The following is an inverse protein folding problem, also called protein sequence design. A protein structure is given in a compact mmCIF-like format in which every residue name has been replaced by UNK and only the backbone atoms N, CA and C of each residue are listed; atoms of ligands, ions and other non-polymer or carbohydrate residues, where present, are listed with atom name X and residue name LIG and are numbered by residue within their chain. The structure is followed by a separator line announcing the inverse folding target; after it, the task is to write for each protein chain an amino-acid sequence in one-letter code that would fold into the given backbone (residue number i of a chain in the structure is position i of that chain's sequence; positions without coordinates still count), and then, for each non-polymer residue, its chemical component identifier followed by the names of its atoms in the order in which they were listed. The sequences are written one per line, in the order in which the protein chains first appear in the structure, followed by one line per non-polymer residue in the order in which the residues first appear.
data_IF_954943082342
#
_entry.id   IF_954943082342
#
_cell.length_a   1.000
_cell.length_b   1.000
_cell.length_c   1.000
_cell.angle_alpha   90.00
_cell.angle_beta   90.00
_cell.angle_gamma   90.00
#
_symmetry.space_group_name_H-M   'P 1'
#
loop_
_entity.id
_entity.type
_entity.pdbx_description
1 polymer ?
#
# COMPACT_ATOMS: atom_id res chain seq x y z
N UNK A 1 -2.94 12.45 19.60
CA UNK A 1 -2.05 11.19 19.10
C UNK A 1 -2.62 10.48 18.15
N UNK A 2 -1.78 10.18 17.03
CA UNK A 2 -2.47 9.11 15.85
C UNK A 2 -2.42 7.61 16.17
N UNK A 3 -3.54 6.95 15.96
CA UNK A 3 -3.56 5.49 16.17
C UNK A 3 -3.98 4.86 14.76
N UNK A 4 -3.19 4.20 14.55
CA UNK A 4 -2.87 2.97 13.11
C UNK A 4 -3.99 1.78 12.97
N UNK A 5 -4.55 1.62 13.05
CA UNK A 5 -5.47 0.09 12.71
C UNK A 5 -4.47 -0.32 11.48
N UNK A 6 -3.96 -2.09 11.99
CA UNK A 6 -2.53 -2.43 11.30
C UNK A 6 -2.72 -3.70 10.78
N UNK A 7 -2.83 -4.98 10.29
CA UNK A 7 -2.64 -6.03 10.10
C UNK A 7 -1.03 -6.22 8.78
N UNK A 8 -0.06 -6.72 9.65
CA UNK A 8 1.19 -7.04 8.53
C UNK A 8 0.85 -7.60 7.43
N UNK A 9 1.98 -7.23 6.62
CA UNK A 9 1.23 -7.69 5.02
C UNK A 9 0.50 -7.47 4.96
N UNK A 10 0.03 -5.81 4.70
CA UNK A 10 -1.09 -5.04 4.39
C UNK A 10 -0.55 -3.80 3.88
N UNK A 11 -1.81 -3.34 3.13
CA UNK A 11 -1.03 -1.51 2.81
C UNK A 11 -0.96 -0.83 4.07
N UNK A 12 -1.31 -1.21 5.01
CA UNK A 12 -1.19 -0.39 6.41
C UNK A 12 -0.02 -0.44 6.61
N UNK A 13 1.33 -1.23 5.85
CA UNK A 13 3.01 -1.36 6.44
C UNK A 13 3.12 0.25 5.71
N UNK A 14 2.62 0.75 4.28
CA UNK A 14 2.79 2.04 3.80
C UNK A 14 2.82 3.60 4.53
N UNK A 15 1.41 3.37 5.45
CA UNK A 15 1.66 4.87 6.56
C UNK A 15 2.34 4.03 7.77
N UNK A 16 2.87 3.21 8.02
CA UNK A 16 3.28 2.97 9.13
C UNK A 16 4.69 3.61 8.94
N UNK A 17 5.34 3.32 7.45
CA UNK A 17 6.88 3.84 6.97
C UNK A 17 6.47 5.14 6.75
N UNK A 18 5.16 5.73 6.55
CA UNK A 18 5.48 7.47 6.44
C UNK A 18 5.36 8.12 7.78
N UNK A 19 4.60 7.71 8.59
CA UNK A 19 4.39 7.78 10.02
C UNK A 19 6.02 8.04 10.76
N UNK A 20 6.90 6.35 10.70
CA UNK A 20 8.51 6.96 10.78
C UNK A 20 9.00 7.87 9.94
N UNK A 21 9.38 7.99 8.79
CA UNK A 21 9.59 9.06 8.12
C UNK A 21 9.36 10.73 8.35
N UNK A 22 8.09 10.93 8.84
CA UNK A 22 7.91 11.63 9.25
C UNK A 22 8.37 12.26 11.07
N UNK A 23 8.73 10.96 11.31
CA UNK A 23 8.83 11.24 12.90
C UNK A 23 8.05 11.44 13.80
N UNK A 24 6.41 11.18 13.82
CA UNK A 24 5.13 11.47 14.65
C UNK A 24 5.46 9.99 15.28
N UNK A 25 5.19 10.61 16.51
CA UNK A 25 4.34 9.95 17.56
C UNK A 25 3.03 9.15 17.44
N UNK A 26 3.08 7.70 17.35
CA UNK A 26 1.58 7.33 16.91
C UNK A 26 2.13 5.80 17.77
N UNK A 27 -0.15 5.44 18.13
CA UNK A 27 -0.47 4.18 18.95
C UNK A 27 -0.64 3.09 16.99
N UNK A 28 -0.28 2.01 17.68
CA UNK A 28 -0.78 0.85 16.64
C UNK A 28 -1.69 0.30 17.18
N UNK A 29 -2.50 0.05 16.56
CA UNK A 29 -3.40 -1.66 17.07
C UNK A 29 -3.56 -2.53 15.98
N UNK A 30 -3.07 -3.46 16.75
CA UNK A 30 -2.83 -4.78 15.25
C UNK A 30 -4.02 -5.65 15.47
N UNK A 31 -4.80 -6.06 14.30
CA UNK A 31 -6.02 -6.57 14.35
C UNK A 31 -5.63 -8.02 13.42
N UNK A 32 -5.81 -8.96 13.99
CA UNK A 32 -5.60 -10.24 13.78
C UNK A 32 -6.27 -10.68 11.84
N UNK A 33 -5.53 -11.07 11.37
CA UNK A 33 -6.05 -11.45 9.67
C UNK A 33 -7.34 -12.25 9.67
N UNK A 34 -8.37 -12.08 10.48
CA UNK A 34 -9.17 -13.10 10.68
C UNK A 34 -11.26 -12.53 10.50
N UNK A 35 -11.43 -13.28 10.21
CA UNK A 35 -13.08 -12.64 9.63
C UNK A 35 -13.68 -11.74 11.02
N UNK A 36 -13.34 -12.20 12.39
CA UNK A 36 -13.56 -11.99 13.49
C UNK A 36 -12.86 -10.12 13.54
N UNK A 37 -11.54 -10.33 13.44
CA UNK A 37 -10.73 -9.40 14.00
C UNK A 37 -11.59 -7.90 12.67
N UNK A 38 -11.18 -8.50 11.52
CA UNK A 38 -11.45 -7.53 10.42
C UNK A 38 -12.81 -6.97 10.36
N UNK A 39 -13.78 -8.06 10.68
CA UNK A 39 -15.51 -7.52 10.32
C UNK A 39 -16.29 -7.36 11.45
N UNK A 40 -15.27 -7.05 13.10
CA UNK A 40 -16.05 -7.04 13.78
C UNK A 40 -16.87 -5.83 13.66
N UNK A 41 -18.39 -5.62 14.55
CA UNK A 41 -18.98 -4.49 13.92
C UNK A 41 -18.03 -3.35 14.49
N UNK A 42 -17.31 -3.28 15.41
CA UNK A 42 -16.41 -2.05 15.61
C UNK A 42 -15.39 -1.70 14.93
N UNK A 43 -15.01 -2.83 14.27
CA UNK A 43 -13.99 -2.20 13.06
C UNK A 43 -14.63 -1.65 11.84
N UNK A 44 -15.99 -2.28 11.40
CA UNK A 44 -16.83 -1.78 10.84
C UNK A 44 -17.35 -0.32 10.79
N UNK A 45 -17.48 0.08 11.85
CA UNK A 45 -17.76 1.27 12.05
C UNK A 45 -16.88 2.35 11.99
N UNK A 46 -15.27 1.91 11.85
CA UNK A 46 -14.35 2.55 11.44
C UNK A 46 -13.88 2.23 9.89
N UNK A 47 -14.66 1.69 9.09
CA UNK A 47 -14.11 0.77 7.78
C UNK A 47 -15.15 0.43 7.34
N UNK A 48 -15.85 0.98 6.29
CA UNK A 48 -17.41 0.10 5.67
C UNK A 48 -17.38 -1.50 5.07
N UNK A 49 -16.09 -1.51 4.70
CA UNK A 49 -15.57 -2.91 4.57
C UNK A 49 -14.49 -3.99 5.31
N UNK A 50 -14.53 -3.09 6.67
CA UNK A 50 -14.14 -3.60 7.43
C UNK A 50 -12.27 -4.37 6.89
N UNK A 51 -11.46 -3.16 6.54
CA UNK A 51 -10.21 -2.98 6.27
C UNK A 51 -9.47 -2.76 7.15
N UNK A 52 -8.24 -2.71 6.86
CA UNK A 52 -7.08 -1.77 7.22
C UNK A 52 -6.14 -1.06 5.80
N UNK A 53 -5.03 -0.17 5.54
CA UNK A 53 -5.44 0.37 7.12
C UNK A 53 -6.52 1.68 7.47
N UNK A 54 -6.86 1.83 8.76
CA UNK A 54 -7.34 3.10 9.17
C UNK A 54 -6.64 3.78 10.00
N UNK A 55 -6.65 5.34 9.83
CA UNK A 55 -6.00 6.15 11.57
C UNK A 55 -7.46 6.73 11.99
N UNK A 56 -7.36 6.97 13.27
CA UNK A 56 -7.75 8.08 13.94
C UNK A 56 -6.71 9.03 14.53
N UNK A 57 -7.37 10.49 14.54
CA UNK A 57 -6.53 11.41 14.57
C UNK A 57 -7.27 12.57 15.25
N UNK A 58 -7.55 12.79 16.39
CA UNK A 58 -8.66 13.15 17.32
C UNK A 58 -9.67 12.57 16.65
N UNK A 59 -10.40 13.85 16.28
CA UNK A 59 -12.10 13.59 15.69
C UNK A 59 -12.08 12.98 14.26
N UNK A 60 -11.15 13.29 13.71
CA UNK A 60 -10.73 12.30 12.12
C UNK A 60 -10.27 11.15 12.44
N UNK A 61 -11.52 10.18 12.03
CA UNK A 61 -11.18 8.33 11.70
C UNK A 61 -11.64 8.64 9.94
N UNK A 62 -10.49 7.78 9.30
CA UNK A 62 -10.71 7.95 7.55
C UNK A 62 -9.70 6.46 7.81
N UNK A 63 -10.15 5.99 6.36
CA UNK A 63 -9.49 4.82 5.81
C UNK A 63 -9.19 5.34 4.25
N UNK A 64 -8.50 4.32 3.32
CA UNK A 64 -7.78 4.16 2.34
C UNK A 64 -6.36 5.02 2.33
N UNK A 65 -5.62 4.22 2.09
CA UNK A 65 -3.79 4.37 2.15
C UNK A 65 -3.27 5.59 1.39
N UNK A 66 -3.85 5.62 0.49
CA UNK A 66 -3.46 6.92 -0.15
C UNK A 66 -3.86 8.54 0.24
N UNK A 67 -5.15 7.92 0.68
CA UNK A 67 -6.00 9.25 1.24
C UNK A 67 -5.23 9.48 2.82
N UNK A 68 -4.85 8.39 3.80
CA UNK A 68 -4.50 8.73 4.63
C UNK A 68 -2.48 9.42 4.49
N UNK A 69 -1.91 8.99 3.81
CA UNK A 69 -0.82 9.37 3.54
C UNK A 69 -0.81 10.71 3.42
N UNK A 70 -1.65 11.27 2.23
CA UNK A 70 -1.73 12.70 1.34
C UNK A 70 -2.48 13.49 2.43
N UNK A 71 -3.60 12.88 4.29
CA UNK A 71 -3.89 14.03 4.74
C UNK A 71 -2.65 14.31 5.86
N UNK A 72 -2.08 13.37 6.33
CA UNK A 72 -0.78 13.13 7.34
C UNK A 72 0.55 13.90 6.86
N UNK A 73 0.65 13.67 5.12
CA UNK A 73 1.79 15.03 3.98
C UNK A 73 0.95 16.51 4.66
N UNK A 74 -0.23 16.74 4.23
CA UNK A 74 -0.80 18.09 4.50
C UNK A 74 -0.97 18.73 5.64
N UNK A 75 -0.77 17.84 6.88
CA UNK A 75 -1.08 18.02 8.15
C UNK A 75 0.08 18.19 8.97
N UNK A 76 1.12 17.46 8.42
CA UNK A 76 2.07 16.75 9.49
C UNK A 76 3.43 17.17 8.65
N UNK A 77 3.63 17.29 7.11
CA UNK A 77 5.26 17.23 6.78
C UNK A 77 5.72 18.64 6.68
N UNK A 78 6.97 17.92 7.67
CA UNK A 78 7.99 18.99 7.89
C UNK A 78 9.05 18.25 7.23
N UNK A 79 8.99 17.73 6.09
CA UNK A 79 10.58 17.20 5.28
C UNK A 79 10.47 17.44 4.00
N UNK A 80 9.11 17.92 3.19
CA UNK A 80 8.90 18.41 2.08
C UNK A 80 8.63 16.25 0.71
N UNK A 81 7.99 15.60 2.09
CA UNK A 81 7.65 14.15 1.12
C UNK A 81 7.26 14.08 0.33
N UNK A 82 6.59 15.70 0.72
CA UNK A 82 5.38 15.88 -0.87
C UNK A 82 6.00 17.29 -1.62
N UNK A 83 6.23 17.18 -2.42
CA UNK A 83 7.01 18.26 -3.39
C UNK A 83 5.43 19.58 -3.32
N UNK A 84 6.10 20.79 -3.27
CA UNK A 84 5.16 21.85 -3.83
C UNK A 84 4.42 21.95 -4.70
N UNK A 85 3.27 21.96 -5.13
CA UNK A 85 2.51 22.01 -6.25
C UNK A 85 2.49 22.93 -7.26
N UNK A 86 3.77 23.97 -6.96
CA UNK A 86 4.18 24.75 -8.11
C UNK A 86 5.54 24.14 -8.82
N UNK A 87 6.10 23.61 -7.96
CA UNK A 87 7.55 22.66 -8.46
C UNK A 87 6.96 21.57 -9.95
N UNK A 88 8.50 21.56 -10.34
CA UNK A 88 8.36 20.62 -11.69
C UNK A 88 8.42 19.10 -11.73
N UNK A 89 8.56 19.02 -10.34
CA UNK A 89 8.51 17.55 -9.52
C UNK A 89 7.10 17.14 -9.57
N UNK A 90 6.09 17.96 -9.21
CA UNK A 90 4.88 17.56 -8.37
C UNK A 90 3.67 16.75 -9.10
N UNK A 91 3.64 16.95 -10.81
CA UNK A 91 2.98 16.21 -11.61
C UNK A 91 3.23 14.70 -11.63
N UNK A 92 4.89 14.70 -11.31
CA UNK A 92 5.09 13.32 -12.00
C UNK A 92 5.34 12.45 -10.27
N UNK A 93 4.79 12.74 -9.23
CA UNK A 93 4.69 12.33 -8.01
C UNK A 93 3.08 12.63 -8.03
N UNK A 94 2.70 12.81 -8.38
CA UNK A 94 0.65 12.71 -8.73
C UNK A 94 1.02 11.14 -8.89
N UNK A 95 1.47 11.80 -10.50
CA UNK A 95 1.59 10.26 -11.66
C UNK A 95 1.84 8.89 -10.75
N UNK A 96 3.16 9.05 -10.19
CA UNK A 96 3.98 7.86 -9.55
C UNK A 96 3.36 7.34 -7.91
N UNK A 97 2.36 8.46 -7.54
CA UNK A 97 1.56 8.14 -6.26
C UNK A 97 0.61 7.14 -6.90
N UNK A 98 -0.10 8.14 -7.45
CA UNK A 98 -1.59 7.07 -7.58
C UNK A 98 -1.35 6.09 -8.91
N UNK A 99 -0.13 6.03 -9.56
CA UNK A 99 0.68 4.53 -10.28
C UNK A 99 0.29 3.37 -9.24
N UNK A 100 0.70 3.49 -8.50
CA UNK A 100 0.62 2.61 -7.37
C UNK A 100 -0.76 1.53 -6.88
N UNK A 101 -1.96 2.26 -6.58
CA UNK A 101 -2.97 2.09 -6.48
C UNK A 101 -4.17 1.94 -8.06
N UNK A 102 -3.59 2.43 -9.16
CA UNK A 102 -4.34 2.06 -10.29
C UNK A 102 -3.81 1.13 -11.10
N UNK A 103 -2.59 1.10 -10.71
CA UNK A 103 -1.39 -0.13 -12.00
C UNK A 103 -1.01 -1.12 -11.32
N UNK A 104 -0.38 -1.07 -10.24
CA UNK A 104 0.59 -2.18 -9.98
C UNK A 104 -0.61 -3.13 -8.55
N UNK A 105 -1.32 -2.54 -7.81
CA UNK A 105 -2.23 -2.99 -7.15
C UNK A 105 -3.25 -3.72 -7.46
N UNK A 106 -4.12 -3.34 -8.66
CA UNK A 106 -4.84 -3.94 -8.95
C UNK A 106 -4.62 -5.83 -9.61
N UNK A 107 -3.91 -6.43 -10.59
CA UNK A 107 -3.10 -7.25 -10.43
C UNK A 107 -2.53 -8.44 -9.97
N UNK A 108 -2.28 -7.25 -8.47
CA UNK A 108 -1.68 -7.88 -7.36
C UNK A 108 -2.63 -8.55 -6.45
N UNK A 109 -3.95 -8.29 -6.28
CA UNK A 109 -4.36 -8.07 -5.39
C UNK A 109 -5.38 -9.66 -6.04
N UNK A 110 -5.11 -9.43 -7.61
CA UNK A 110 -5.50 -10.60 -8.11
C UNK A 110 -4.91 -12.15 -7.97
N UNK A 111 -3.66 -11.91 -7.90
CA UNK A 111 -2.71 -12.70 -7.30
C UNK A 111 -2.78 -13.25 -5.91
N UNK A 112 -3.01 -12.38 -5.26
CA UNK A 112 -3.01 -12.38 -3.67
C UNK A 112 -4.50 -13.13 -3.47
N UNK A 113 -5.92 -13.36 -4.31
CA UNK A 113 -6.91 -14.04 -4.42
C UNK A 113 -6.66 -15.19 -4.78
N UNK A 114 -5.54 -15.42 -5.94
CA UNK A 114 -6.06 -16.95 -6.66
C UNK A 114 -4.86 -17.75 -5.82
N UNK A 115 -3.68 -17.56 -5.10
CA UNK A 115 -2.21 -17.57 -4.31
C UNK A 115 -2.86 -17.95 -2.97
N UNK A 116 -3.75 -16.99 -2.14
CA UNK A 116 -3.33 -17.06 -1.03
C UNK A 116 -4.96 -17.06 0.06
N UNK A 117 -6.45 -16.41 -0.92
CA UNK A 117 -7.60 -16.54 -0.62
C UNK A 117 -8.09 -17.29 -0.73
N UNK A 118 -8.48 -17.75 -1.97
CA UNK A 118 -9.09 -18.68 -2.20
C UNK A 118 -8.34 -20.04 -1.79
N UNK A 119 -9.80 -21.23 -1.93
CA UNK A 119 -9.04 -22.71 -1.16
C UNK A 119 -8.76 -23.11 -2.92
N UNK A 120 -7.91 -24.54 -2.85
CA UNK A 120 -6.86 -25.03 -4.15
C UNK A 120 -7.92 -24.85 -5.17
N UNK A 121 -8.68 -25.66 -4.84
CA UNK A 121 -10.33 -26.12 -5.78
C UNK A 121 -10.57 -25.25 -6.19
N UNK A 122 -10.81 -24.12 -5.83
CA UNK A 122 -11.44 -22.56 -6.71
C UNK A 122 -10.51 -21.86 -7.28
N UNK A 123 -9.02 -22.05 -7.34
CA UNK A 123 -8.28 -20.95 -7.92
C UNK A 123 -8.57 -21.17 -9.74
N UNK A 124 -8.09 -20.31 -9.98
CA UNK A 124 -8.17 -20.24 -11.48
C UNK A 124 -6.84 -19.71 -11.88
N UNK A 125 -6.17 -20.38 -12.88
CA UNK A 125 -5.02 -20.75 -13.47
C UNK A 125 -4.84 -19.42 -14.67
N UNK A 126 -6.20 -19.59 -15.25
CA UNK A 126 -5.87 -18.41 -16.55
C UNK A 126 -6.25 -17.06 -15.71
N UNK A 127 -6.97 -16.83 -14.49
CA UNK A 127 -7.22 -15.34 -14.15
C UNK A 127 -5.64 -15.28 -13.57
N UNK A 128 -4.57 -16.11 -12.84
CA UNK A 128 -3.58 -15.79 -11.90
C UNK A 128 -2.57 -15.89 -12.91
N UNK A 129 -2.32 -16.08 -14.49
CA UNK A 129 -1.54 -15.89 -15.45
C UNK A 129 -1.85 -14.59 -15.99
N UNK A 130 -3.09 -14.16 -16.26
CA UNK A 130 -3.70 -13.36 -16.65
C UNK A 130 -2.94 -11.75 -15.88
N UNK A 131 -3.31 -12.10 -14.59
CA UNK A 131 -2.83 -10.97 -13.45
C UNK A 131 -1.13 -10.74 -13.57
N UNK A 132 -0.29 -11.89 -13.68
CA UNK A 132 0.98 -12.01 -13.35
C UNK A 132 1.61 -11.20 -14.86
N UNK A 133 1.00 -11.80 -16.00
CA UNK A 133 1.19 -10.84 -16.92
C UNK A 133 0.78 -9.28 -16.89
N UNK A 134 -0.75 -8.65 -16.67
CA UNK A 134 -0.45 -7.13 -16.33
C UNK A 134 0.27 -6.89 -15.23
N UNK A 135 1.16 -7.61 -14.33
CA UNK A 135 1.75 -7.04 -13.00
C UNK A 135 3.05 -6.60 -13.50
N UNK A 136 3.42 -7.60 -14.21
CA UNK A 136 5.04 -7.77 -15.34
C UNK A 136 5.25 -6.14 -16.19
N UNK A 137 3.80 -6.26 -16.85
CA UNK A 137 3.85 -5.01 -17.80
C UNK A 137 3.54 -3.61 -17.19
N UNK A 138 2.94 -3.27 -16.01
CA UNK A 138 2.93 -2.69 -14.87
C UNK A 138 3.96 -2.10 -14.18
N UNK A 139 5.35 -2.77 -14.30
CA UNK A 139 6.30 -2.75 -13.07
C UNK A 139 7.67 -2.55 -14.23
N UNK A 140 7.57 -2.94 -15.52
CA UNK A 140 8.52 -2.41 -16.28
C UNK A 140 8.62 -1.14 -16.41
N UNK A 141 7.47 -0.51 -16.96
CA UNK A 141 7.93 1.35 -16.55
C UNK A 141 8.36 1.54 -15.53
N UNK A 142 8.29 1.12 -14.35
CA UNK A 142 8.82 1.50 -13.45
C UNK A 142 10.52 0.83 -13.48
N UNK A 143 11.14 -0.17 -13.69
CA UNK A 143 12.06 -0.31 -14.02
C UNK A 143 13.17 0.28 -14.73
N UNK A 144 11.98 0.33 -16.13
CA UNK A 144 12.86 1.77 -17.03
C UNK A 144 13.28 2.86 -16.77
N UNK A 145 12.01 3.42 -15.62
CA UNK A 145 11.98 4.88 -15.09
C UNK A 145 12.99 5.44 -14.39
N UNK A 146 13.26 4.13 -13.72
CA UNK A 146 14.61 4.25 -11.91
C UNK A 146 15.62 3.84 -12.97
N UNK A 147 16.01 3.59 -13.77
CA UNK A 147 17.40 2.86 -14.05
C UNK A 147 18.04 4.81 -14.25
N UNK A 148 19.20 4.10 -13.54
CA UNK A 148 20.46 5.28 -12.56
C UNK A 148 19.45 6.13 -12.38
N UNK A 149 18.50 6.23 -11.12
CA UNK A 149 18.05 7.15 -10.07
C UNK A 149 17.65 5.80 -8.89
N UNK A 150 17.92 6.63 -7.76
CA UNK A 150 17.52 6.41 -6.58
C UNK A 150 16.10 6.62 -6.41
N UNK A 151 15.44 7.79 -6.84
CA UNK A 151 14.02 7.85 -6.03
C UNK A 151 12.67 8.18 -7.58
N UNK A 152 11.76 7.94 -7.37
CA UNK A 152 11.01 8.36 -8.66
C UNK A 152 11.09 9.88 -9.05
N UNK A 153 11.05 10.44 -8.11
CA UNK A 153 11.09 12.35 -8.42
C UNK A 153 12.82 12.92 -8.33
N UNK A 154 13.61 12.47 -7.88
CA UNK A 154 14.73 12.54 -7.69
C UNK A 154 15.27 12.95 -5.87
N UNK A 155 14.21 13.04 -5.42
CA UNK A 155 14.50 12.69 -3.90
C UNK A 155 13.14 11.43 -3.46
N UNK A 156 13.66 11.09 -2.25
CA UNK A 156 12.91 10.46 -1.48
C UNK A 156 11.56 11.42 -1.13
N UNK A 157 10.59 10.41 -1.79
CA UNK A 157 8.80 11.00 -1.45
C UNK A 157 7.90 10.04 -0.97
N UNK A 158 6.88 10.79 -0.22
CA UNK A 158 5.31 9.51 -0.09
C UNK A 158 5.16 8.60 -1.67
N UNK A 159 5.71 9.20 -3.15
CA UNK A 159 5.46 8.29 -4.03
C UNK A 159 5.97 7.07 -4.02
N UNK A 160 7.51 6.97 -3.22
CA UNK A 160 8.13 5.74 -3.18
C UNK A 160 7.82 4.88 -1.87
N UNK A 161 7.40 5.55 -1.12
CA UNK A 161 6.73 4.89 0.24
C UNK A 161 5.40 4.08 -0.41
N UNK A 162 4.47 5.04 -0.98
CA UNK A 162 3.56 3.78 -2.11
C UNK A 162 4.29 2.41 -2.94
N UNK A 163 4.77 3.46 -3.92
CA UNK A 163 5.26 2.10 -4.50
C UNK A 163 6.58 1.11 -4.29
N UNK A 164 7.70 1.22 -3.41
CA UNK A 164 8.06 0.82 -2.56
C UNK A 164 7.71 -0.39 -2.13
N UNK A 165 6.21 -0.01 -1.35
CA UNK A 165 5.55 -0.93 -0.12
C UNK A 165 5.12 -1.88 -1.44
N UNK A 166 4.84 -1.54 -2.61
CA UNK A 166 4.21 -2.51 -3.37
C UNK A 166 5.17 -3.45 -4.03
N UNK A 167 6.34 -2.70 -4.11
CA UNK A 167 7.24 -4.29 -4.32
C UNK A 167 7.53 -4.84 -3.57
N UNK A 168 7.13 -4.91 -2.26
CA UNK A 168 7.69 -5.33 -0.99
C UNK A 168 6.49 -6.75 -0.84
N UNK A 169 5.44 -6.06 -1.12
CA UNK A 169 4.49 -7.06 -1.23
C UNK A 169 4.34 -8.04 -2.17
N UNK A 170 5.03 -7.78 -3.31
CA UNK A 170 5.24 -8.69 -4.87
C UNK A 170 6.28 -9.74 -3.98
N UNK A 171 7.45 -9.32 -3.32
CA UNK A 171 8.11 -10.43 -2.68
C UNK A 171 7.84 -11.15 -1.74
N UNK A 172 6.38 -10.87 -0.88
CA UNK A 172 6.12 -11.34 -0.20
C UNK A 172 5.30 -12.81 -0.48
N UNK A 173 4.42 -12.22 -1.66
CA UNK A 173 3.57 -12.93 -2.21
C UNK A 173 4.32 -14.20 -3.31
N UNK A 174 5.51 -13.69 -3.54
CA UNK A 174 5.89 -14.85 -4.01
C UNK A 174 6.84 -16.11 -3.75
N UNK A 175 7.69 -15.36 -2.46
CA UNK A 175 7.58 -16.55 -1.35
C UNK A 175 6.65 -17.53 -0.80
N UNK A 176 5.79 -17.02 -0.65
CA UNK A 176 4.27 -17.30 0.70
C UNK A 176 3.80 -18.66 -1.24
N UNK A 177 4.12 -18.58 -2.29
CA UNK A 177 3.74 -19.39 -3.28
C UNK A 177 4.66 -20.59 -3.48
N UNK A 178 5.89 -19.94 -3.45
CA UNK A 178 6.92 -20.91 -3.72
C UNK A 178 7.55 -22.15 -2.38
N UNK A 179 6.79 -21.88 -0.95
CA UNK A 179 6.50 -22.33 -0.05
C UNK A 179 5.69 -23.36 -0.02
N UNK A 180 5.18 -23.79 -1.25
CA UNK A 180 3.83 -24.83 -1.27
C UNK A 180 4.21 -25.78 -2.23
N UNK A 181 5.82 -25.13 -2.81
CA UNK A 181 5.93 -26.56 -3.94
C UNK A 181 7.24 -27.33 -3.33
N UNK A 182 7.12 -27.03 -1.50
CA UNK A 182 7.37 -28.18 -1.27
C UNK A 182 7.44 -29.38 -0.65
#
# INVERSE_FOLDING_TARGET
MIKLYLTPNTRAGRVAWLLEELKIEYEVEILPFTKEGLKSPEHRSRHALGRVPVIEDGDVSIFESGAIIQYLLDKYDNKGLKPNAESKEYPYYLQWFHYCEGMVMPPMNQIVVQTILLPEERRDETVLKQAMNLLTKSLNPVNDYLEGKDYLIGNFSAADCMLGHSCYCLLYTSDAADDRNC
#
